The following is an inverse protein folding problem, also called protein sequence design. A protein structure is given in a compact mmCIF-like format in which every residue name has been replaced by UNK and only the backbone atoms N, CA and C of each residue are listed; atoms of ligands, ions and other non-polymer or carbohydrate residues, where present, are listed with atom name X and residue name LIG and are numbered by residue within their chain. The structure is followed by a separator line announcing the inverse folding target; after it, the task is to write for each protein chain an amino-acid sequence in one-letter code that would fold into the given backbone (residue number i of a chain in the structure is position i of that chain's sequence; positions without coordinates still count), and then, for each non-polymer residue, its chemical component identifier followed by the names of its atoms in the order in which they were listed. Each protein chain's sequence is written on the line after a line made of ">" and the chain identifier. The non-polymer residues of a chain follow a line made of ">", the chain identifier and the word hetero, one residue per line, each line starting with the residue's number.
data_IF_827667637796
#
_entry.id   IF_827667637796
#
_cell.length_a   1.000
_cell.length_b   1.000
_cell.length_c   1.000
_cell.angle_alpha   90.00
_cell.angle_beta   90.00
_cell.angle_gamma   90.00
#
_symmetry.space_group_name_H-M   'P 1'
#
loop_
_entity.id
_entity.type
_entity.pdbx_description
1 polymer ?
#
# COMPACT_ATOMS: atom_id res chain seq x y z
N UNK A 1 11.52 6.48 -9.10
CA UNK A 1 10.32 7.05 -9.25
C UNK A 1 9.36 6.15 -8.44
N UNK A 2 8.88 6.54 -6.65
CA UNK A 2 8.03 5.46 -6.27
C UNK A 2 6.61 5.66 -6.94
N UNK A 3 5.96 4.23 -6.06
CA UNK A 3 4.83 4.01 -6.14
C UNK A 3 3.46 5.66 -6.32
N UNK A 4 2.70 5.78 -6.96
CA UNK A 4 1.80 6.75 -6.76
C UNK A 4 0.46 6.54 -6.89
N UNK A 5 -0.12 6.44 -5.31
CA UNK A 5 -1.82 5.77 -5.59
C UNK A 5 -2.56 7.46 -5.41
N UNK A 6 -1.45 8.48 -5.12
CA UNK A 6 -1.75 9.43 -4.49
C UNK A 6 -3.05 10.14 -5.87
N UNK A 7 -2.86 9.66 -7.08
CA UNK A 7 -3.64 10.38 -8.07
C UNK A 7 -5.33 9.51 -7.85
N UNK A 8 -5.12 8.49 -7.95
CA UNK A 8 -6.10 7.52 -7.68
C UNK A 8 -6.94 7.61 -6.23
N UNK A 9 -5.99 8.23 -5.06
CA UNK A 9 -6.75 8.29 -3.85
C UNK A 9 -7.31 9.93 -4.25
N UNK A 10 -6.56 10.86 -4.47
CA UNK A 10 -7.05 12.36 -4.72
C UNK A 10 -8.49 12.44 -5.72
N UNK A 11 -8.79 11.28 -6.59
CA UNK A 11 -9.80 11.29 -7.71
C UNK A 11 -11.02 10.55 -6.43
N UNK A 12 -10.86 9.68 -5.53
CA UNK A 12 -11.39 8.98 -5.16
C UNK A 12 -12.45 10.27 -3.47
N UNK A 13 -11.16 10.47 -2.94
CA UNK A 13 -11.34 11.57 -2.04
C UNK A 13 -12.44 12.72 -2.93
N UNK A 14 -12.44 13.38 -4.32
CA UNK A 14 -13.16 14.41 -5.00
C UNK A 14 -14.43 13.82 -5.80
N UNK A 15 -14.45 12.44 -5.42
CA UNK A 15 -15.83 11.83 -5.85
C UNK A 15 -16.53 11.91 -4.69
N UNK A 16 -15.70 11.47 -3.70
CA UNK A 16 -16.73 10.79 -2.31
C UNK A 16 -16.69 12.20 -1.33
N UNK A 17 -16.47 13.45 -2.02
CA UNK A 17 -16.45 14.56 -1.06
C UNK A 17 -18.35 15.18 -1.39
N UNK A 18 -19.09 15.17 0.28
CA UNK A 18 -19.84 15.59 -0.35
C UNK A 18 -20.73 17.20 -0.39
N UNK A 19 -19.30 17.98 -0.76
CA UNK A 19 -19.38 18.65 -0.52
C UNK A 19 -19.26 19.44 -2.44
N UNK A 20 -18.91 18.50 -3.33
CA UNK A 20 -18.89 18.74 -5.14
C UNK A 20 -19.50 18.05 -5.31
N UNK A 21 -20.74 19.30 -5.88
CA UNK A 21 -21.90 19.13 -6.61
C UNK A 21 -22.17 18.35 -8.04
N UNK A 22 -20.80 17.74 -8.44
CA UNK A 22 -20.05 17.44 -9.77
C UNK A 22 -20.70 16.12 -9.80
N UNK A 23 -20.42 15.13 -8.32
CA UNK A 23 -20.59 13.77 -8.29
C UNK A 23 -21.72 13.69 -7.21
N UNK A 24 -23.04 13.03 -7.81
CA UNK A 24 -23.90 12.72 -6.74
C UNK A 24 -23.32 11.00 -6.75
N UNK A 25 -22.55 10.15 -5.36
CA UNK A 25 -22.16 9.43 -5.36
C UNK A 25 -23.59 8.79 -4.46
N UNK A 26 -24.25 7.62 -4.69
CA UNK A 26 -25.39 6.99 -3.95
C UNK A 26 -24.68 6.98 -2.22
N UNK A 27 -24.95 7.48 -1.31
CA UNK A 27 -24.57 6.92 0.35
C UNK A 27 -24.21 5.35 0.29
N UNK A 28 -24.54 4.38 -0.35
CA UNK A 28 -24.63 3.20 -0.39
C UNK A 28 -23.60 2.86 -1.23
N UNK A 29 -22.82 3.54 -1.76
CA UNK A 29 -21.89 2.84 -2.80
C UNK A 29 -20.49 2.49 -2.16
N UNK A 30 -20.71 1.39 -1.28
CA UNK A 30 -19.57 0.79 -0.37
C UNK A 30 -18.30 0.32 -0.72
N UNK A 31 -18.36 0.44 -2.55
CA UNK A 31 -17.23 -0.33 -3.32
C UNK A 31 -16.31 1.01 -3.75
N UNK A 32 -16.60 2.57 -4.09
CA UNK A 32 -15.66 3.30 -3.77
C UNK A 32 -15.06 3.72 -2.53
N UNK A 33 -15.83 3.52 -1.23
CA UNK A 33 -15.28 3.75 -0.33
C UNK A 33 -14.26 2.92 0.25
N UNK A 34 -15.07 1.50 -0.06
CA UNK A 34 -13.80 0.16 0.23
C UNK A 34 -12.53 0.59 -0.78
N UNK A 35 -12.29 0.99 -1.91
CA UNK A 35 -11.41 1.30 -2.78
C UNK A 35 -10.41 2.56 -2.49
N UNK A 36 -10.55 3.33 -1.83
CA UNK A 36 -10.38 4.63 -0.90
C UNK A 36 -9.65 3.96 -0.14
N UNK A 37 -10.05 3.36 0.95
CA UNK A 37 -9.83 2.41 2.31
C UNK A 37 -8.37 1.83 1.70
N UNK A 38 -8.90 0.81 0.86
CA UNK A 38 -7.55 -0.30 0.55
C UNK A 38 -6.03 0.78 -0.24
N UNK A 39 -6.79 1.66 -1.15
CA UNK A 39 -5.71 2.24 -1.63
C UNK A 39 -4.84 2.92 -0.42
N UNK A 40 -5.29 4.05 0.69
CA UNK A 40 -5.10 4.54 1.65
C UNK A 40 -4.19 3.70 2.33
N UNK A 41 -4.87 2.67 2.54
CA UNK A 41 -4.23 1.46 3.70
C UNK A 41 -2.60 0.50 2.56
N UNK A 42 -2.76 0.75 1.50
CA UNK A 42 -1.33 0.00 0.73
C UNK A 42 -0.33 1.53 0.80
N UNK A 43 -0.69 2.61 0.98
CA UNK A 43 -0.40 3.80 0.56
C UNK A 43 0.62 4.13 1.91
N UNK A 44 -0.26 3.70 2.82
CA UNK A 44 0.53 3.69 4.52
C UNK A 44 1.56 2.91 4.33
N UNK A 45 1.22 1.52 4.47
CA UNK A 45 1.82 0.22 4.21
C UNK A 45 3.26 0.43 3.24
N UNK A 46 3.57 1.16 2.18
CA UNK A 46 4.58 1.96 1.47
C UNK A 46 5.07 2.51 2.11
N UNK A 47 4.88 3.43 2.79
CA UNK A 47 5.51 4.89 3.11
C UNK A 47 6.42 4.03 4.10
N UNK A 48 5.81 3.12 5.40
CA UNK A 48 6.71 2.25 6.08
C UNK A 48 7.38 1.80 5.68
N UNK A 49 7.41 1.19 4.81
CA UNK A 49 8.37 -0.21 4.22
C UNK A 49 9.10 -0.03 2.58
N UNK A 50 10.09 -0.22 2.47
CA UNK A 50 11.07 0.26 1.29
C UNK A 50 10.83 -0.88 0.03
N UNK A 51 9.89 -1.15 -0.03
CA UNK A 51 9.38 -2.01 -1.12
C UNK A 51 9.35 -1.80 -2.34
N UNK A 52 10.39 -1.97 -2.43
CA UNK A 52 10.50 -1.74 -4.16
C UNK A 52 9.99 -2.50 -5.60
N UNK A 53 10.05 -3.64 -4.83
CA UNK A 53 9.55 -4.97 -5.71
C UNK A 53 8.31 -5.02 -6.36
N UNK A 54 7.36 -4.39 -5.94
CA UNK A 54 6.03 -3.88 -5.46
C UNK A 54 5.38 -3.02 -6.86
N UNK A 55 6.69 -1.81 -6.66
CA UNK A 55 6.26 -0.31 -7.62
C UNK A 55 5.64 -0.43 -8.90
N UNK A 56 5.97 -1.33 -10.19
CA UNK A 56 5.76 -1.40 -11.06
C UNK A 56 4.56 -1.54 -11.28
N UNK A 57 3.85 -2.71 -10.39
CA UNK A 57 2.22 -3.96 -10.03
C UNK A 57 1.42 -2.71 -9.61
N UNK A 58 2.10 -2.02 -8.53
CA UNK A 58 0.75 -1.17 -7.96
C UNK A 58 0.81 0.56 -8.48
N UNK A 59 1.57 0.56 -9.51
CA UNK A 59 1.54 1.46 -10.80
C UNK A 59 0.27 1.12 -11.55
N UNK A 60 0.68 0.11 -12.36
CA UNK A 60 -0.38 -0.62 -13.24
C UNK A 60 -1.65 -0.56 -12.35
N UNK A 61 -1.99 -1.68 -11.24
CA UNK A 61 -3.33 -1.13 -10.65
C UNK A 61 -4.14 0.12 -10.37
N UNK A 62 -2.85 0.56 -9.67
CA UNK A 62 -3.32 2.47 -10.06
C UNK A 62 -4.11 2.80 -11.41
N UNK A 63 -2.97 3.00 -12.37
CA UNK A 63 -3.58 3.62 -13.21
C UNK A 63 -4.76 3.04 -13.99
N UNK A 64 -5.04 1.61 -13.94
CA UNK A 64 -6.11 0.88 -14.17
C UNK A 64 -7.35 1.42 -13.70
N UNK A 65 -7.23 1.82 -12.10
CA UNK A 65 -8.30 1.96 -11.44
C UNK A 65 -8.91 3.39 -11.90
N UNK A 66 -8.04 4.59 -12.45
CA UNK A 66 -7.92 5.81 -12.81
C UNK A 66 -8.79 5.87 -14.24
N UNK A 67 -8.06 5.06 -14.89
CA UNK A 67 -8.63 4.90 -16.33
C UNK A 67 -10.60 4.71 -16.15
N UNK A 68 -10.20 3.16 -15.51
CA UNK A 68 -12.25 3.05 -14.97
C UNK A 68 -12.84 4.37 -14.65
N UNK A 69 -12.23 4.77 -13.71
CA UNK A 69 -13.29 6.51 -12.89
C UNK A 69 -13.49 7.21 -14.21
N UNK A 70 -12.22 7.67 -15.06
CA UNK A 70 -12.39 8.62 -15.30
C UNK A 70 -12.93 8.25 -17.21
N UNK A 71 -12.98 7.18 -17.34
CA UNK A 71 -13.84 6.09 -18.70
C UNK A 71 -15.57 6.58 -18.29
N UNK A 72 -15.67 6.39 -16.53
CA UNK A 72 -17.48 5.64 -16.53
C UNK A 72 -17.05 7.60 -16.14
N UNK A 73 -16.91 8.67 -16.05
CA UNK A 73 -16.77 10.03 -16.05
C UNK A 73 -17.07 10.69 -17.39
N UNK A 74 -16.53 10.19 -18.42
CA UNK A 74 -16.49 10.42 -19.74
C UNK A 74 -17.86 10.63 -20.42
N UNK A 75 -18.16 8.98 -20.34
CA UNK A 75 -19.78 8.57 -20.83
C UNK A 75 -20.65 9.01 -19.87
N UNK A 76 -20.91 9.41 -18.65
CA UNK A 76 -21.80 10.26 -17.94
C UNK A 76 -21.74 11.47 -18.26
N UNK A 77 -20.94 12.28 -18.49
CA UNK A 77 -20.79 13.70 -19.25
C UNK A 77 -21.34 13.79 -20.42
N UNK A 78 -21.00 12.78 -21.50
CA UNK A 78 -21.07 12.76 -22.68
C UNK A 78 -22.66 12.38 -22.25
N UNK A 79 -23.43 11.45 -21.71
CA UNK A 79 -25.19 11.36 -21.38
C UNK A 79 -25.77 12.32 -21.73
N UNK A 80 -25.15 13.20 -21.43
CA UNK A 80 -26.19 14.49 -20.80
C UNK A 80 -27.07 14.96 -19.71
N UNK A 81 -26.44 13.53 -18.84
CA UNK A 81 -27.49 13.90 -17.65
C UNK A 81 -26.65 14.83 -17.27
N UNK A 82 -27.87 15.95 -16.01
CA UNK A 82 -27.66 16.91 -15.29
C UNK A 82 -27.32 16.43 -14.33
N UNK A 83 -26.94 15.00 -13.61
CA UNK A 83 -26.61 15.01 -12.43
C UNK A 83 -25.94 13.10 -12.52
N UNK A 84 -24.51 12.97 -11.87
CA UNK A 84 -24.05 11.97 -12.50
C UNK A 84 -23.70 11.54 -11.34
N UNK A 85 -25.02 10.10 -11.19
CA UNK A 85 -25.14 9.10 -10.27
C UNK A 85 -23.94 7.67 -10.17
N UNK A 86 -23.21 8.35 -9.76
CA UNK A 86 -21.81 7.11 -9.87
C UNK A 86 -22.41 5.99 -9.45
N UNK A 87 -22.59 4.60 -10.06
CA UNK A 87 -23.26 3.20 -9.44
C UNK A 87 -21.87 2.24 -9.91
N UNK A 88 -20.97 2.40 -9.52
CA UNK A 88 -19.77 1.87 -9.88
C UNK A 88 -20.55 0.14 -9.85
N UNK A 89 -21.32 -0.69 -10.37
CA UNK A 89 -21.71 -2.05 -10.31
C UNK A 89 -20.70 -2.83 -11.02
N UNK A 90 -19.79 -2.25 -11.67
CA UNK A 90 -19.04 -2.34 -13.21
C UNK A 90 -17.89 -3.84 -12.47
N UNK A 91 -17.95 -5.05 -13.11
CA UNK A 91 -17.18 -5.81 -12.73
C UNK A 91 -15.55 -5.27 -12.51
N UNK A 92 -15.23 -4.28 -13.24
CA UNK A 92 -13.75 -3.53 -13.65
C UNK A 92 -13.33 -3.39 -12.64
N UNK A 93 -13.93 -2.45 -11.39
CA UNK A 93 -13.65 -1.76 -10.01
C UNK A 93 -13.52 -3.18 -9.02
N UNK A 94 -14.37 -4.02 -9.06
CA UNK A 94 -14.45 -5.02 -8.12
C UNK A 94 -13.13 -6.11 -8.57
N UNK A 95 -12.50 -6.69 -9.80
CA UNK A 95 -11.30 -6.29 -9.94
C UNK A 95 -9.91 -5.81 -9.64
N UNK A 96 -10.03 -4.23 -9.44
CA UNK A 96 -9.26 -3.62 -8.91
C UNK A 96 -9.40 -3.78 -7.55
N UNK A 97 -10.07 -3.90 -6.97
CA UNK A 97 -10.46 -4.13 -5.51
C UNK A 97 -9.27 -5.25 -5.28
N UNK A 98 -10.01 -6.35 -5.81
CA UNK A 98 -8.95 -7.37 -5.37
C UNK A 98 -7.88 -7.44 -5.70
N UNK A 99 -7.22 -6.57 -6.59
CA UNK A 99 -5.63 -6.58 -7.05
C UNK A 99 -5.17 -5.81 -6.10
N UNK A 100 -5.39 -4.88 -5.36
CA UNK A 100 -5.13 -4.01 -4.43
C UNK A 100 -5.26 -4.55 -3.19
N UNK A 101 -5.78 -5.67 -2.85
CA UNK A 101 -6.20 -6.45 -1.57
C UNK A 101 -4.99 -7.99 -1.62
N UNK A 102 -4.32 -8.39 -3.37
CA UNK A 102 -3.63 -9.07 -3.56
C UNK A 102 -2.15 -8.49 -3.28
N UNK A 103 -1.98 -7.32 -4.05
CA UNK A 103 -0.89 -5.95 -3.60
C UNK A 103 -0.65 -5.59 -2.15
N UNK A 104 -1.37 -5.42 -1.28
CA UNK A 104 -1.54 -5.46 0.13
C UNK A 104 -1.17 -6.65 1.08
N UNK A 105 -1.78 -7.97 0.57
CA UNK A 105 -1.04 -9.08 0.82
C UNK A 105 0.11 -9.32 1.07
N UNK A 106 1.28 -8.94 -0.38
CA UNK A 106 2.15 -9.22 -0.72
C UNK A 106 3.57 -8.04 -0.24
N UNK A 107 2.63 -6.99 -0.19
CA UNK A 107 3.40 -6.06 0.64
C UNK A 107 3.73 -6.75 1.94
N UNK A 108 2.91 -6.64 3.30
CA UNK A 108 2.28 -7.20 4.34
C UNK A 108 3.73 -8.82 4.43
N UNK A 109 3.40 -9.43 3.20
CA UNK A 109 4.11 -11.19 3.25
C UNK A 109 5.98 -10.41 3.36
N UNK A 110 6.09 -9.46 2.36
CA UNK A 110 7.58 -9.03 2.32
C UNK A 110 7.91 -8.40 3.52
N UNK A 111 7.27 -6.96 4.23
CA UNK A 111 7.58 -6.41 4.96
C UNK A 111 8.08 -7.46 6.62
N UNK A 112 7.31 -8.26 6.52
CA UNK A 112 7.73 -9.53 7.79
C UNK A 112 8.67 -10.24 7.04
N UNK A 113 9.11 -10.50 5.90
CA UNK A 113 10.32 -11.26 5.28
C UNK A 113 11.08 -10.31 5.72
N UNK A 114 11.57 -9.19 5.68
CA UNK A 114 12.28 -7.98 5.67
C UNK A 114 12.81 -8.10 7.47
N UNK A 115 11.75 -7.92 8.23
CA UNK A 115 11.72 -7.56 9.47
C UNK A 115 12.13 -8.92 10.12
N UNK A 116 12.33 -9.86 9.80
CA UNK A 116 12.87 -11.06 10.12
C UNK A 116 14.02 -11.55 10.21
N UNK A 117 14.43 -11.08 8.72
CA UNK A 117 16.24 -11.06 8.31
C UNK A 117 17.16 -10.29 8.94
N UNK A 118 16.49 -8.79 9.08
CA UNK A 118 16.98 -8.00 10.37
C UNK A 118 17.09 -8.18 11.86
N UNK A 119 16.27 -9.20 12.58
CA UNK A 119 16.52 -9.68 13.59
C UNK A 119 17.62 -10.41 13.73
N UNK A 120 17.88 -11.91 12.51
CA UNK A 120 18.16 -12.75 12.72
C UNK A 120 20.32 -11.85 11.89
N UNK A 121 20.45 -11.05 11.13
CA UNK A 121 21.19 -10.21 11.52
C UNK A 121 21.66 -9.24 12.67
N UNK A 122 20.86 -9.41 13.62
CA UNK A 122 21.58 -8.61 14.46
C UNK A 122 21.68 -9.58 15.94
N UNK A 123 21.40 -10.75 16.01
CA UNK A 123 21.63 -11.71 16.28
C UNK A 123 22.79 -12.42 16.31
N UNK A 124 23.34 -12.10 15.06
CA UNK A 124 24.47 -12.89 14.57
C UNK A 124 25.82 -11.86 14.72
N UNK A 125 25.71 -10.33 14.94
CA UNK A 125 26.51 -9.61 15.27
C UNK A 125 26.77 -9.59 16.58
N UNK A 126 25.59 -9.74 17.51
CA UNK A 126 25.56 -9.83 19.10
C UNK A 126 26.59 -10.95 19.69
N UNK A 127 26.61 -12.30 18.66
CA UNK A 127 27.08 -13.29 19.05
C UNK A 127 29.03 -13.13 18.23
N UNK A 128 29.20 -12.60 17.96
CA UNK A 128 30.48 -12.41 17.55
C UNK A 128 31.57 -11.26 18.29
N UNK A 129 30.69 -10.34 19.17
CA UNK A 129 31.00 -9.40 19.98
C UNK A 129 31.35 -10.31 21.61
N UNK A 130 30.72 -11.12 21.79
CA UNK A 130 30.38 -12.11 22.94
C UNK A 130 31.74 -12.86 22.64
N UNK A 131 32.66 -13.11 21.86
CA UNK A 131 33.48 -14.09 22.02
C UNK A 131 34.96 -13.50 22.36
N UNK A 132 34.90 -12.18 22.12
CA UNK A 132 36.12 -11.04 21.87
C UNK A 132 36.83 -10.73 23.00
N UNK A 133 35.68 -10.97 24.14
CA UNK A 133 36.13 -10.61 25.76
C UNK A 133 36.54 -11.63 26.90
N UNK A 134 36.26 -13.38 26.32
CA UNK A 134 36.79 -13.91 27.00
C UNK A 134 38.00 -14.59 27.12
N UNK A 135 39.08 -13.75 26.91
CA UNK A 135 41.02 -13.87 26.91
C UNK A 135 41.62 -13.12 27.28
N UNK A 136 41.34 -13.22 28.81
CA UNK A 136 42.74 -12.47 29.77
C UNK A 136 43.13 -13.43 30.93
N UNK A 137 43.53 -14.77 30.54
CA UNK A 137 43.89 -15.54 31.42
C UNK A 137 45.38 -15.13 31.80
N UNK A 138 45.83 -14.38 32.45
CA UNK A 138 46.73 -14.00 33.35
C UNK A 138 46.85 -14.85 35.26
N UNK A 139 46.69 -16.11 34.71
CA UNK A 139 47.07 -16.79 36.01
C UNK A 139 48.38 -16.56 35.94
N UNK A 140 48.57 -15.69 37.32
CA UNK A 140 50.54 -15.64 37.30
C UNK A 140 50.19 -16.42 39.46
N UNK A 141 50.60 -17.76 39.57
CA UNK A 141 50.73 -18.14 40.47
C UNK A 141 52.04 -18.79 41.18
N UNK A 142 52.10 -18.26 42.50
CA UNK A 142 53.30 -18.77 43.07
C UNK A 142 54.82 -18.97 42.27
N UNK A 143 55.84 -18.68 43.25
CA UNK A 143 56.76 -19.02 44.61
C UNK A 143 57.62 -17.81 45.11
N UNK A 144 57.68 -17.62 46.23
CA UNK A 144 58.07 -18.27 47.53
C UNK A 144 58.24 -17.40 48.45
#
# INVERSE_FOLDING_TARGET
>A
MAYNLQPLITILEGILDPDQPRWVVDENNPQLQSLLHKATSLQQLLDKSSLTKLDSRIREVAHRAEDIIESHMVDHMLSGSNCVRFTFSTSDLQQVTRDLDSLMEQAEKLDFAMQQQLKLVEMEDTKMLSISSSSSKSAVVKDS
#
